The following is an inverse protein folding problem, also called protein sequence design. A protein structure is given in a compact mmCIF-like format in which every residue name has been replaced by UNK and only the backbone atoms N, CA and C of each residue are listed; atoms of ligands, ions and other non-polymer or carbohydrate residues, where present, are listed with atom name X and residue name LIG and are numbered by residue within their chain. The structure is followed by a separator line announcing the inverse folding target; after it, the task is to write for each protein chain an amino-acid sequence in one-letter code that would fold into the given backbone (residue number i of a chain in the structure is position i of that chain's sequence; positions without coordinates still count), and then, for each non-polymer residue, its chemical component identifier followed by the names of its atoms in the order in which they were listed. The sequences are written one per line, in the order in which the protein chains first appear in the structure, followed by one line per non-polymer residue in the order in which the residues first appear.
data_IF_032690257028
#
_entry.id   IF_032690257028
#
_cell.length_a   1.000
_cell.length_b   1.000
_cell.length_c   1.000
_cell.angle_alpha   90.00
_cell.angle_beta   90.00
_cell.angle_gamma   90.00
#
_symmetry.space_group_name_H-M   'P 1'
#
loop_
_entity.id
_entity.type
_entity.pdbx_description
1 polymer ?
#
# COMPACT_ATOMS: atom_id res chain seq x y z
N UNK A 1 9.27 -16.05 10.78
CA UNK A 1 10.19 -15.09 9.95
C UNK A 1 8.15 -14.13 9.83
N UNK A 2 7.89 -13.03 10.47
CA UNK A 2 7.17 -12.72 10.87
C UNK A 2 7.09 -11.60 9.35
N UNK A 3 5.94 -12.12 8.25
CA UNK A 3 5.77 -11.38 7.20
C UNK A 3 5.57 -10.05 7.25
N UNK A 4 6.61 -9.21 6.73
CA UNK A 4 6.39 -7.17 6.65
C UNK A 4 4.79 -6.84 6.47
N UNK A 5 4.79 -7.58 5.51
CA UNK A 5 3.47 -6.96 4.83
C UNK A 5 1.76 -7.88 5.65
N UNK A 6 2.31 -8.26 6.69
CA UNK A 6 1.21 -8.71 8.42
C UNK A 6 0.21 -7.94 8.84
N UNK A 7 -1.04 -7.67 9.00
CA UNK A 7 -1.49 -6.42 9.43
C UNK A 7 -2.38 -7.49 10.45
N UNK A 8 -2.06 -6.75 11.99
CA UNK A 8 -3.72 -7.29 12.64
C UNK A 8 -4.92 -6.38 12.40
N UNK A 9 -6.18 -6.34 11.93
CA UNK A 9 -7.36 -6.00 11.64
C UNK A 9 -8.52 -6.72 12.57
N UNK A 10 -9.29 -5.85 13.32
CA UNK A 10 -10.62 -6.15 13.97
C UNK A 10 -11.79 -5.47 12.87
N UNK A 11 -12.41 -6.62 12.59
CA UNK A 11 -13.58 -5.92 11.77
C UNK A 11 -14.57 -5.23 12.57
N UNK A 12 -15.81 -5.01 11.90
CA UNK A 12 -16.56 -4.64 12.90
C UNK A 12 -17.63 -4.90 13.58
N UNK A 13 -17.08 -6.45 13.40
CA UNK A 13 -18.09 -7.30 15.18
C UNK A 13 -17.18 -7.85 15.93
N UNK A 14 -16.13 -7.41 16.06
CA UNK A 14 -14.99 -7.38 16.79
C UNK A 14 -14.39 -8.88 16.96
N UNK A 15 -14.41 -9.32 15.65
CA UNK A 15 -13.62 -10.35 15.37
C UNK A 15 -12.06 -9.96 14.73
N UNK A 16 -10.85 -10.11 15.28
CA UNK A 16 -9.52 -9.89 15.10
C UNK A 16 -8.93 -11.09 14.38
N UNK A 17 -8.17 -10.74 13.38
CA UNK A 17 -7.67 -11.37 12.20
C UNK A 17 -6.49 -11.05 11.54
N UNK A 18 -5.45 -11.52 11.20
CA UNK A 18 -3.89 -11.30 10.71
C UNK A 18 -4.09 -11.28 9.17
N UNK A 19 -4.29 -10.35 8.30
CA UNK A 19 -4.23 -10.25 7.02
C UNK A 19 -2.54 -9.79 6.14
N UNK A 20 -2.51 -10.92 4.99
CA UNK A 20 -1.35 -9.64 4.34
C UNK A 20 -1.98 -8.94 3.27
N UNK A 21 -1.39 -7.20 3.26
CA UNK A 21 -1.58 -6.20 2.86
C UNK A 21 -2.12 -6.84 1.34
N UNK A 22 -0.91 -7.86 0.83
CA UNK A 22 -1.57 -7.95 -0.77
C UNK A 22 -2.84 -8.78 -0.82
N UNK A 23 -3.39 -9.15 0.05
CA UNK A 23 -4.68 -9.73 0.10
C UNK A 23 -6.02 -8.93 0.12
N UNK A 24 -5.54 -7.42 0.79
CA UNK A 24 -6.37 -6.18 0.44
C UNK A 24 -6.64 -5.96 -0.55
N UNK A 25 -5.14 -5.58 -1.74
CA UNK A 25 -4.71 -5.14 -2.80
C UNK A 25 -5.79 -5.94 -4.01
N UNK A 26 -5.85 -7.76 -3.42
CA UNK A 26 -6.70 -8.20 -4.64
C UNK A 26 -8.02 -8.19 -3.87
N UNK A 27 -8.71 -8.02 -2.93
CA UNK A 27 -9.98 -7.72 -2.43
C UNK A 27 -10.63 -6.40 -3.22
N UNK A 28 -9.93 -5.17 -3.15
CA UNK A 28 -9.54 -4.25 -3.90
C UNK A 28 -9.63 -4.21 -5.40
N UNK A 29 -9.29 -5.12 -6.01
CA UNK A 29 -9.08 -5.73 -7.71
C UNK A 29 -7.59 -4.26 -7.55
N UNK A 30 -6.56 -3.48 -6.97
CA UNK A 30 -6.00 -2.86 -7.36
C UNK A 30 -4.58 -3.68 -8.24
N UNK A 31 -5.35 -3.04 -9.99
CA UNK A 31 -4.17 -3.94 -10.60
C UNK A 31 -2.87 -3.69 -11.00
N UNK A 32 -3.33 -1.91 -10.85
CA UNK A 32 -1.77 -0.61 -11.15
C UNK A 32 -0.61 -0.91 -10.34
N UNK A 33 0.66 -1.19 -11.17
CA UNK A 33 1.57 -1.26 -10.26
C UNK A 33 2.33 -0.19 -9.43
N UNK A 34 1.45 1.20 -9.84
CA UNK A 34 1.79 2.50 -8.88
C UNK A 34 1.16 2.48 -7.71
N UNK A 35 -0.13 1.95 -8.05
CA UNK A 35 -1.36 1.89 -7.19
C UNK A 35 -0.62 1.38 -5.71
N UNK A 36 -0.38 -0.01 -6.52
CA UNK A 36 0.02 -1.46 -5.07
C UNK A 36 1.35 -0.76 -4.57
N UNK A 37 2.08 -0.08 -4.56
CA UNK A 37 3.13 0.45 -4.88
C UNK A 37 2.97 1.39 -3.24
N UNK A 38 2.11 2.41 -3.56
CA UNK A 38 1.76 3.33 -2.69
C UNK A 38 1.00 2.31 -1.40
N UNK A 39 -0.06 1.97 -1.51
CA UNK A 39 -1.23 1.27 -1.15
C UNK A 39 -0.40 0.75 -0.40
N UNK A 40 0.76 -0.18 -0.78
CA UNK A 40 1.75 -0.78 0.00
C UNK A 40 2.58 -0.26 1.15
N UNK A 41 3.14 1.52 1.01
CA UNK A 41 3.72 1.79 1.57
C UNK A 41 2.87 2.75 2.29
N UNK A 42 1.71 3.20 2.22
CA UNK A 42 0.68 3.67 2.92
C UNK A 42 0.17 2.62 4.61
N UNK A 43 -0.06 1.34 3.92
CA UNK A 43 -0.68 0.60 4.87
C UNK A 43 0.52 0.07 5.53
N UNK A 44 1.39 0.28 5.39
CA UNK A 44 2.54 -0.56 6.35
C UNK A 44 4.09 0.57 6.69
N UNK A 45 3.32 1.65 6.78
CA UNK A 45 4.19 3.06 6.96
C UNK A 45 4.89 2.83 7.99
N UNK A 46 6.18 3.18 8.72
CA UNK A 46 7.03 3.34 9.31
C UNK A 46 6.87 2.04 10.14
N UNK A 47 7.06 0.77 9.96
CA UNK A 47 7.10 -0.53 9.62
C UNK A 47 7.65 -1.67 9.48
N UNK A 48 8.48 -1.40 8.45
CA UNK A 48 9.01 -2.14 7.34
C UNK A 48 11.17 -1.71 8.02
N UNK A 49 11.42 -1.83 8.87
CA UNK A 49 12.43 -1.67 9.72
C UNK A 49 13.60 -1.13 8.65
N UNK A 50 13.74 -0.88 7.64
CA UNK A 50 14.85 -0.02 7.24
C UNK A 50 14.45 1.60 6.63
N UNK A 51 13.24 2.33 7.05
CA UNK A 51 12.92 3.21 6.22
C UNK A 51 11.80 3.98 7.25
N UNK A 52 12.41 5.22 7.73
CA UNK A 52 11.48 6.30 7.88
C UNK A 52 10.22 6.00 7.71
N UNK A 53 9.19 6.65 8.19
CA UNK A 53 7.73 7.09 8.11
C UNK A 53 7.55 8.22 6.93
N UNK A 54 8.28 9.05 7.09
CA UNK A 54 8.65 10.57 6.07
C UNK A 54 9.19 9.66 4.47
N UNK A 55 9.83 8.70 4.61
CA UNK A 55 10.43 7.85 3.64
C UNK A 55 9.44 7.27 2.42
N UNK A 56 8.48 6.45 3.53
CA UNK A 56 7.30 5.51 3.35
C UNK A 56 6.32 6.34 2.28
N UNK A 57 6.38 7.65 3.26
CA UNK A 57 5.26 8.75 2.96
C UNK A 57 5.43 9.17 1.35
N UNK A 58 6.90 10.21 1.19
CA UNK A 58 7.19 10.57 0.15
C UNK A 58 7.48 9.53 -1.08
N UNK A 59 8.03 8.26 -0.61
CA UNK A 59 7.84 7.16 -1.92
C UNK A 59 6.15 7.06 -2.30
N UNK A 60 5.36 7.34 -1.30
CA UNK A 60 4.40 6.65 -1.78
C UNK A 60 3.80 8.09 -3.22
N UNK A 61 3.81 8.64 -2.51
CA UNK A 61 3.64 10.69 -3.39
C UNK A 61 4.11 10.56 -5.04
N UNK A 62 5.32 9.88 -4.70
CA UNK A 62 6.28 9.77 -6.20
C UNK A 62 5.56 8.59 -7.12
N UNK A 63 5.19 7.92 -6.16
CA UNK A 63 4.20 6.59 -7.08
C UNK A 63 3.16 7.22 -7.80
N UNK A 64 2.26 7.50 -6.88
CA UNK A 64 0.90 8.48 -7.37
C UNK A 64 1.63 9.36 -8.60
N UNK A 65 2.32 10.57 -7.97
CA UNK A 65 2.49 11.70 -9.31
C UNK A 65 2.71 10.55 -10.36
N UNK A 66 3.68 9.97 -10.49
CA UNK A 66 4.06 8.88 -11.44
C UNK A 66 2.83 8.25 -12.65
N UNK A 67 1.85 7.87 -11.86
CA UNK A 67 0.73 7.17 -12.21
C UNK A 67 0.01 8.58 -13.08
N UNK A 68 -0.56 9.46 -12.50
CA UNK A 68 -1.11 11.15 -12.53
C UNK A 68 -0.48 10.79 -14.12
N UNK A 69 0.95 11.18 -13.99
CA UNK A 69 1.77 11.61 -15.50
C UNK A 69 1.50 10.81 -16.63
N UNK A 70 1.40 9.57 -16.33
CA UNK A 70 1.06 8.40 -17.23
C UNK A 70 -0.16 8.61 -18.00
N UNK A 71 -1.23 8.50 -16.96
CA UNK A 71 -2.63 8.71 -17.22
C UNK A 71 -3.12 10.06 -18.04
N UNK A 72 -2.11 11.22 -17.36
CA UNK A 72 -2.21 12.38 -18.63
C UNK A 72 -1.92 12.32 -20.02
N UNK A 73 -1.13 11.91 -20.37
CA UNK A 73 -0.12 11.51 -21.72
C UNK A 73 -0.84 10.07 -22.49
N UNK A 74 -1.61 9.67 -22.00
CA UNK A 74 -2.74 8.37 -22.93
C UNK A 74 -3.86 9.10 -23.12
N UNK A 75 -4.20 10.57 -21.89
CA UNK A 75 -5.86 11.17 -22.45
C UNK A 75 -5.37 12.15 -23.68
N UNK A 76 -3.98 12.63 -24.13
CA UNK A 76 -3.19 13.10 -25.40
C UNK A 76 -3.08 12.34 -26.51
#
# INVERSE_FOLDING_TARGET
MTNKYNRTMTNIHGSTMTVDVYDILRAFDVRDPALQHALKKLLCMGLRGHKDTETDLAEAIESLEKLRQYRSNIDE
#
